data_IF_631691335149
#
_entry.id   IF_631691335149
#
_cell.length_a   1.000
_cell.length_b   1.000
_cell.length_c   1.000
_cell.angle_alpha   90.00
_cell.angle_beta   90.00
_cell.angle_gamma   90.00
#
_symmetry.space_group_name_H-M   'P 1'
#
loop_
_entity.id
_entity.type
_entity.pdbx_description
1 polymer ?
#
# COMPACT_ATOMS: atom_id res chain seq x y z
N UNK A 1 19.95 0.80 -6.67
CA UNK A 1 18.56 1.08 -5.49
C UNK A 1 19.57 2.27 -4.86
N UNK A 2 21.02 2.24 -4.54
CA UNK A 2 21.84 3.41 -3.94
C UNK A 2 21.44 4.98 -4.62
N UNK A 3 21.72 4.61 -6.23
CA UNK A 3 21.60 6.30 -6.80
C UNK A 3 19.95 6.46 -6.93
N UNK A 4 18.84 5.56 -6.82
CA UNK A 4 17.91 5.68 -6.63
C UNK A 4 17.27 6.40 -5.53
N UNK A 5 17.98 6.00 -4.34
CA UNK A 5 17.87 6.36 -3.06
C UNK A 5 18.05 8.09 -3.22
N UNK A 6 19.27 7.72 -3.53
CA UNK A 6 19.81 8.96 -3.70
C UNK A 6 18.98 10.18 -4.60
N UNK A 7 18.67 10.29 -5.97
CA UNK A 7 18.11 10.61 -6.25
C UNK A 7 16.56 11.08 -5.86
N UNK A 8 15.61 10.10 -5.24
CA UNK A 8 14.23 10.61 -4.33
C UNK A 8 14.77 11.44 -3.32
N UNK A 9 15.01 11.15 -2.38
CA UNK A 9 16.27 12.67 -1.26
C UNK A 9 16.09 13.75 -2.02
N UNK A 10 17.00 13.61 -2.98
CA UNK A 10 17.05 15.28 -3.73
C UNK A 10 16.04 15.38 -4.30
N UNK A 11 15.14 14.80 -4.54
CA UNK A 11 14.33 15.22 -4.84
C UNK A 11 12.81 16.05 -3.81
N UNK A 12 12.88 14.85 -2.89
CA UNK A 12 12.29 15.51 -1.92
C UNK A 12 12.35 16.65 -1.14
N UNK A 13 14.28 17.05 -0.96
CA UNK A 13 14.68 17.71 -0.26
C UNK A 13 14.37 19.06 -0.72
N UNK A 14 14.23 18.91 -2.06
CA UNK A 14 13.73 20.30 -3.36
C UNK A 14 12.55 20.29 -3.14
N UNK A 15 11.36 19.53 -3.29
CA UNK A 15 10.14 19.75 -2.64
C UNK A 15 10.02 20.62 -1.65
N UNK A 16 10.76 20.14 -0.18
CA UNK A 16 10.23 20.58 0.78
C UNK A 16 10.67 22.39 1.00
N UNK A 17 11.58 22.31 0.03
CA UNK A 17 12.59 24.17 0.25
C UNK A 17 11.37 24.67 -0.53
N UNK A 18 10.70 24.26 -1.49
CA UNK A 18 9.29 25.05 -2.42
C UNK A 18 8.01 25.43 -2.00
N UNK A 19 8.14 24.18 -0.92
CA UNK A 19 7.01 24.74 0.26
C UNK A 19 7.03 24.72 1.56
N UNK A 20 8.17 25.65 1.77
CA UNK A 20 8.20 25.79 3.48
C UNK A 20 6.83 25.99 4.20
N UNK A 21 7.03 24.89 4.84
CA UNK A 21 5.38 25.56 5.92
C UNK A 21 5.87 25.16 7.26
N UNK A 22 5.37 26.10 7.87
CA UNK A 22 5.35 26.74 9.61
C UNK A 22 5.69 25.56 10.70
N UNK A 23 5.11 24.59 10.30
CA UNK A 23 4.89 22.94 11.04
C UNK A 23 4.84 22.15 10.20
N UNK A 24 5.62 22.16 8.92
CA UNK A 24 5.62 20.63 7.98
C UNK A 24 3.95 19.55 8.09
N UNK A 25 3.01 20.52 8.14
CA UNK A 25 1.69 19.64 8.48
C UNK A 25 1.08 19.22 7.25
N UNK A 26 0.79 19.83 6.09
CA UNK A 26 0.64 20.36 5.17
C UNK A 26 1.41 19.24 4.61
N UNK A 27 2.86 19.61 4.07
CA UNK A 27 3.67 18.83 3.25
C UNK A 27 3.66 17.54 4.10
N UNK A 28 3.69 17.15 5.18
CA UNK A 28 3.63 15.29 5.77
C UNK A 28 2.44 15.35 5.28
N UNK A 29 1.49 16.27 5.37
CA UNK A 29 0.37 14.94 4.97
C UNK A 29 -0.45 14.67 3.17
N UNK A 30 0.31 15.47 2.68
CA UNK A 30 0.28 14.86 1.13
C UNK A 30 1.02 14.11 0.59
N UNK A 31 2.78 14.11 1.23
CA UNK A 31 3.46 13.26 1.16
C UNK A 31 3.18 11.56 1.15
N UNK A 32 2.57 11.56 2.50
CA UNK A 32 1.87 10.35 2.92
C UNK A 32 1.08 9.57 2.10
N UNK A 33 -0.09 10.81 2.08
CA UNK A 33 -0.57 10.10 0.87
C UNK A 33 -0.43 9.84 -0.70
N UNK A 34 0.73 10.40 -1.46
CA UNK A 34 0.98 10.28 -2.10
C UNK A 34 2.07 9.10 -2.35
N UNK A 35 2.82 9.15 -1.16
CA UNK A 35 3.61 7.20 -0.53
C UNK A 35 2.67 6.32 -0.68
N UNK A 36 1.23 6.44 -0.16
CA UNK A 36 0.64 5.15 -0.17
C UNK A 36 0.19 4.87 -1.23
N UNK A 37 -0.43 5.55 -2.28
CA UNK A 37 -0.87 5.34 -3.08
C UNK A 37 -0.05 4.26 -4.04
N UNK A 38 1.17 4.36 -4.74
CA UNK A 38 2.12 4.00 -5.03
C UNK A 38 2.28 2.45 -4.51
N UNK A 39 2.44 2.45 -3.11
CA UNK A 39 2.21 1.12 -2.66
C UNK A 39 1.37 0.19 -2.39
N UNK A 40 -0.16 1.09 -1.74
CA UNK A 40 -1.05 -0.06 -2.14
C UNK A 40 -1.43 -0.95 -3.20
N UNK A 41 -1.28 0.19 -4.53
CA UNK A 41 -2.05 -0.34 -5.82
C UNK A 41 -0.59 -1.09 -6.52
N UNK A 42 0.68 -0.62 -6.35
CA UNK A 42 1.95 -1.39 -6.74
C UNK A 42 1.88 -2.87 -5.86
N UNK A 43 1.36 -2.95 -4.75
CA UNK A 43 1.58 -4.22 -4.04
C UNK A 43 0.44 -5.22 -4.86
N UNK A 44 -0.70 -4.44 -5.14
CA UNK A 44 -1.92 -5.10 -5.16
C UNK A 44 -1.54 -5.60 -6.83
N UNK A 45 -0.91 -4.54 -7.64
CA UNK A 45 -0.75 -5.34 -9.24
C UNK A 45 0.15 -6.50 -9.10
N UNK A 46 1.57 -6.30 -8.60
CA UNK A 46 2.56 -7.00 -8.39
C UNK A 46 2.17 -8.51 -8.28
N UNK A 47 0.88 -8.90 -7.20
CA UNK A 47 0.59 -9.82 -6.22
C UNK A 47 -0.27 -10.43 -7.55
N UNK A 48 -0.92 -9.57 -8.02
CA UNK A 48 -2.26 -10.52 -9.51
C UNK A 48 -1.27 -10.89 -10.53
N UNK A 49 0.10 -10.02 -10.91
CA UNK A 49 1.16 -10.21 -12.13
C UNK A 49 1.76 -11.39 -11.66
N UNK A 50 1.93 -11.64 -10.71
CA UNK A 50 3.27 -12.95 -10.29
C UNK A 50 2.29 -14.25 -10.39
N UNK A 51 0.77 -14.23 -9.82
CA UNK A 51 0.37 -15.01 -9.59
C UNK A 51 1.07 -16.04 -8.33
N UNK A 52 1.60 -15.36 -7.53
CA UNK A 52 2.18 -16.22 -6.50
C UNK A 52 2.58 -15.06 -5.43
N UNK A 53 1.89 -15.32 -3.50
CA UNK A 53 2.51 -14.68 -3.27
C UNK A 53 3.63 -14.96 -2.06
N UNK A 54 4.30 -14.84 -3.15
CA UNK A 54 5.77 -15.39 -2.54
C UNK A 54 6.44 -13.88 -2.51
N UNK A 55 7.03 -13.12 -1.47
CA UNK A 55 7.23 -12.01 -1.07
C UNK A 55 6.26 -11.37 -0.61
N UNK A 56 5.34 -11.58 -0.29
CA UNK A 56 3.64 -11.03 0.24
C UNK A 56 3.96 -11.87 1.42
N UNK A 57 3.39 -10.69 2.76
CA UNK A 57 3.40 -11.15 4.06
C UNK A 57 1.87 -10.34 5.07
N UNK A 58 1.06 -11.41 5.18
CA UNK A 58 0.12 -10.79 5.40
C UNK A 58 0.46 -9.63 6.91
N UNK A 59 0.79 -10.48 7.69
CA UNK A 59 1.14 -9.24 8.82
C UNK A 59 1.80 -8.16 8.51
N UNK A 60 2.77 -8.14 7.72
CA UNK A 60 3.38 -6.46 6.75
C UNK A 60 1.98 -6.09 6.52
N UNK A 61 1.17 -6.50 5.58
CA UNK A 61 -0.13 -5.82 5.26
C UNK A 61 -0.59 -5.18 6.05
N UNK A 62 -1.40 -6.02 7.21
CA UNK A 62 -2.01 -6.25 8.82
C UNK A 62 -1.70 -4.51 9.52
N UNK A 63 -0.11 -4.51 9.59
CA UNK A 63 0.37 -3.50 9.89
C UNK A 63 -0.17 -2.17 9.63
N UNK A 64 0.46 -2.57 8.23
CA UNK A 64 0.17 -1.26 7.24
C UNK A 64 -1.15 -0.88 7.14
N UNK A 65 -2.29 -1.51 7.11
CA UNK A 65 -3.47 -1.37 6.81
C UNK A 65 -3.62 -0.53 8.62
N UNK A 66 -3.70 -0.94 9.78
CA UNK A 66 -3.57 -0.72 11.30
C UNK A 66 -3.24 0.77 10.69
N UNK A 67 -1.79 1.20 10.57
CA UNK A 67 -0.91 2.43 10.42
C UNK A 67 -1.91 3.57 9.47
N UNK A 68 -2.33 3.24 8.15
CA UNK A 68 -3.26 3.78 7.38
C UNK A 68 -4.70 4.46 8.24
N UNK A 69 -5.27 3.38 9.24
CA UNK A 69 -6.87 3.63 10.12
C UNK A 69 -6.04 4.34 10.78
N UNK A 70 -5.01 4.63 11.48
CA UNK A 70 -4.64 5.11 12.22
C UNK A 70 -4.00 6.47 12.08
N UNK A 71 -3.60 6.50 11.28
CA UNK A 71 -3.06 8.07 10.35
C UNK A 71 -4.13 8.57 9.89
N UNK A 72 -5.39 8.27 9.40
CA UNK A 72 -6.37 8.92 8.58
C UNK A 72 -7.11 9.56 9.79
N UNK A 73 -7.39 8.49 10.84
CA UNK A 73 -8.00 8.56 12.04
C UNK A 73 -7.74 9.96 12.82
N UNK A 74 -6.42 9.72 12.80
CA UNK A 74 -5.44 11.27 13.40
C UNK A 74 -5.75 12.09 12.87
N UNK A 75 -5.90 12.07 11.45
CA UNK A 75 -6.31 13.47 10.77
C UNK A 75 -7.54 14.32 10.78
N UNK A 76 -8.13 12.84 10.69
CA UNK A 76 -9.83 13.28 10.50
C UNK A 76 -10.33 13.83 11.94
N UNK A 77 -9.75 13.40 13.23
CA UNK A 77 -9.73 14.43 14.76
C UNK A 77 -8.94 15.46 14.85
N UNK A 78 -7.94 15.74 14.08
CA UNK A 78 -7.39 17.11 14.11
C UNK A 78 -8.37 17.82 13.13
N UNK A 79 -8.60 17.68 12.55
CA UNK A 79 -9.68 18.23 11.48
C UNK A 79 -11.08 18.50 12.36
N UNK A 80 -11.47 17.80 13.13
CA UNK A 80 -12.97 18.18 13.95
C UNK A 80 -12.28 18.97 14.91
N UNK A 81 -11.06 18.67 15.17
CA UNK A 81 -10.98 20.01 16.58
C UNK A 81 -10.36 20.85 16.41
N UNK A 82 -9.60 21.24 15.33
CA UNK A 82 -9.20 22.41 14.83
C UNK A 82 -9.14 22.76 12.95
N UNK A 83 -10.09 22.60 12.85
CA UNK A 83 -10.71 22.17 11.27
C UNK A 83 -10.08 23.65 10.46
N UNK A 84 -9.26 25.04 11.22
CA UNK A 84 -9.33 26.25 10.74
C UNK A 84 -7.56 25.91 10.17
N UNK A 85 -7.07 24.66 11.14
CA UNK A 85 -5.60 24.61 10.60
C UNK A 85 -5.05 23.06 9.48
N UNK A 86 -6.53 22.58 9.42
CA UNK A 86 -6.72 21.18 8.73
C UNK A 86 -7.81 21.36 7.43
N UNK A 87 -7.72 22.29 7.08
CA UNK A 87 -8.68 22.14 6.03
C UNK A 87 -8.82 21.71 4.80
N UNK A 88 -7.44 21.23 4.21
CA UNK A 88 -7.16 20.72 3.84
C UNK A 88 -8.09 19.17 3.52
N UNK A 89 -7.96 18.65 4.53
CA UNK A 89 -7.78 17.44 5.07
C UNK A 89 -9.63 17.08 4.26
N UNK A 90 -10.36 17.94 4.96
CA UNK A 90 -12.13 18.05 4.56
C UNK A 90 -12.36 18.08 3.09
N UNK A 91 -11.22 18.73 2.29
CA UNK A 91 -11.43 18.80 0.96
C UNK A 91 -11.95 17.38 -0.34
N UNK A 92 -12.94 17.78 -0.59
CA UNK A 92 -13.56 16.17 -1.55
C UNK A 92 -12.11 15.97 -2.14
N UNK A 93 -11.51 16.34 -2.64
CA UNK A 93 -9.95 16.19 -3.46
C UNK A 93 -9.45 14.96 -1.95
N UNK A 94 -9.05 15.33 -1.09
CA UNK A 94 -8.54 14.91 -0.14
C UNK A 94 -9.03 13.82 0.22
N UNK A 95 -10.09 13.72 0.43
CA UNK A 95 -11.62 12.32 0.66
C UNK A 95 -11.18 11.50 -0.14
N UNK A 96 -11.25 12.15 -1.68
CA UNK A 96 -11.23 11.18 -2.61
C UNK A 96 -9.67 10.54 -2.58
N UNK A 97 -8.76 10.91 -2.16
CA UNK A 97 -7.59 10.35 -2.74
C UNK A 97 -7.47 9.47 -0.95
N UNK A 98 -7.93 9.42 -0.49
CA UNK A 98 -7.60 8.18 0.89
C UNK A 98 -9.09 7.12 0.34
N UNK A 99 -9.61 7.84 -0.03
CA UNK A 99 -10.87 6.54 -0.58
C UNK A 99 -9.99 5.66 -1.41
N UNK A 100 -9.01 6.20 -2.47
CA UNK A 100 -8.52 5.45 -3.30
C UNK A 100 -7.28 4.86 -2.98
N UNK A 101 -6.47 5.37 -1.67
CA UNK A 101 -5.73 4.60 -1.17
C UNK A 101 -6.12 3.81 -0.22
N UNK A 102 -7.52 3.54 0.37
CA UNK A 102 -7.58 2.52 1.03
C UNK A 102 -8.42 1.26 0.21
N UNK A 103 -9.12 1.26 -1.05
CA UNK A 103 -8.94 0.44 -1.94
C UNK A 103 -8.41 -0.69 -1.81
N UNK A 104 -6.79 -0.01 -2.45
CA UNK A 104 -6.04 -1.15 -2.66
C UNK A 104 -5.83 -2.36 -1.52
N UNK A 105 -5.99 -1.69 -0.36
CA UNK A 105 -5.34 -2.14 1.56
C UNK A 105 -6.56 -3.28 1.52
N UNK A 106 -7.61 -2.45 1.53
CA UNK A 106 -8.91 -3.47 1.77
C UNK A 106 -9.21 -4.91 1.04
N UNK A 107 -9.06 -4.36 -0.07
CA UNK A 107 -8.89 -5.45 -1.55
C UNK A 107 -7.88 -6.92 -1.24
N UNK A 108 -6.78 -6.13 -0.87
CA UNK A 108 -5.26 -7.14 -0.78
C UNK A 108 -5.78 -8.45 -0.24
N UNK A 109 -6.06 -8.22 1.18
CA UNK A 109 -6.09 -9.66 2.02
C UNK A 109 -7.11 -10.76 1.08
N UNK A 110 -8.11 -10.02 0.44
CA UNK A 110 -9.41 -11.41 -0.38
C UNK A 110 -8.15 -11.80 -1.86
N UNK A 111 -7.79 -10.77 -2.00
CA UNK A 111 -6.51 -11.43 -3.41
C UNK A 111 -5.12 -12.21 -2.82
N UNK A 112 -4.86 -11.86 -1.65
CA UNK A 112 -3.95 -12.60 -1.13
C UNK A 112 -4.13 -14.24 -1.13
N UNK A 113 -5.26 -14.23 -0.31
CA UNK A 113 -6.41 -15.75 -0.05
C UNK A 113 -6.68 -16.54 -1.30
N UNK A 114 -6.75 -15.72 -2.33
CA UNK A 114 -7.19 -16.41 -3.96
C UNK A 114 -5.83 -16.52 -4.32
N UNK A 115 -4.77 -16.28 -4.37
CA UNK A 115 -3.20 -16.08 -5.34
C UNK A 115 -3.25 -17.41 -4.43
N UNK A 116 -3.41 -17.39 -3.15
CA UNK A 116 -2.42 -18.49 -2.05
C UNK A 116 -3.18 -19.72 -2.21
N UNK A 117 -4.53 -19.81 -2.48
CA UNK A 117 -5.74 -20.96 -2.86
C UNK A 117 -4.99 -21.61 -4.09
N UNK A 118 -5.25 -20.80 -5.10
CA UNK A 118 -5.12 -21.16 -6.58
C UNK A 118 -3.41 -21.73 -6.80
N UNK A 119 -2.42 -21.37 -5.97
CA UNK A 119 -1.41 -21.84 -5.82
C UNK A 119 -0.77 -23.35 -5.31
N UNK A 120 -2.19 -23.52 -4.11
CA UNK A 120 -2.10 -25.05 -3.78
C UNK A 120 -2.54 -25.89 -4.16
N UNK A 121 -3.44 -25.39 -5.61
CA UNK A 121 -3.78 -26.17 -6.15
C UNK A 121 -3.30 -26.54 -7.36
N UNK A 122 -2.54 -25.94 -7.94
CA UNK A 122 -1.94 -26.09 -8.91
C UNK A 122 -0.68 -26.83 -8.70
N UNK A 123 0.06 -26.75 -7.21
CA UNK A 123 1.11 -27.53 -6.92
C UNK A 123 0.53 -28.87 -6.81
N UNK A 124 -0.66 -29.15 -5.95
CA UNK A 124 -0.92 -30.81 -5.66
C UNK A 124 -1.80 -31.01 -6.89
N UNK A 125 -1.44 -30.50 -7.75
CA UNK A 125 -1.96 -31.06 -9.37
C UNK A 125 -1.16 -31.62 -9.81
N UNK A 126 0.27 -30.66 -9.95
CA UNK A 126 1.85 -31.10 -10.48
C UNK A 126 2.06 -32.43 -9.33
N UNK A 127 1.74 -32.50 -8.19
CA UNK A 127 2.60 -33.57 -7.11
C UNK A 127 1.86 -35.28 -8.14
N UNK A 128 0.64 -35.01 -8.56
CA UNK A 128 -0.69 -35.70 -8.59
C UNK A 128 0.32 -36.51 -9.95
N UNK A 129 0.33 -35.75 -11.28
CA UNK A 129 0.83 -35.99 -12.34
C UNK A 129 2.21 -36.76 -12.29
N UNK A 130 3.46 -36.04 -11.40
CA UNK A 130 4.57 -36.57 -11.03
C UNK A 130 4.28 -37.83 -10.83
N UNK A 131 3.40 -38.20 -9.40
CA UNK A 131 3.24 -39.43 -8.78
C UNK A 131 3.26 -40.48 -9.87
N UNK A 132 2.00 -40.45 -10.50
CA UNK A 132 1.48 -40.82 -12.02
C UNK A 132 2.43 -41.54 -12.58
N UNK A 133 3.25 -40.38 -13.07
CA UNK A 133 4.32 -40.53 -14.36
C UNK A 133 4.98 -41.38 -13.49
N UNK A 134 5.40 -41.59 -12.12
CA UNK A 134 6.82 -42.92 -11.54
C UNK A 134 6.17 -43.73 -11.50
N UNK A 135 4.97 -44.06 -11.27
CA UNK A 135 4.09 -45.83 -10.98
C UNK A 135 3.93 -46.25 -12.88
N UNK A 136 3.81 -45.31 -13.28
CA UNK A 136 4.02 -45.93 -15.16
C UNK A 136 5.04 -46.57 -15.89
N UNK A 137 6.43 -46.20 -15.05
CA UNK A 137 8.04 -46.66 -15.60
C UNK A 137 8.23 -47.79 -14.41
#
# INVERSE_FOLDING_TARGET
MIFGVLAFLAFFWKVAQMYPDEREQITAYWTGLALQFPIGWGSLYLLIKNGNAKGHSLEIWLTRYLGCWTAYGVFAWRYLNVPQNWSYVGSNGSIAVIVLTMIPETIYPFVYIWVHKKNKQQLSRHEVEYSDQKVAN
#
